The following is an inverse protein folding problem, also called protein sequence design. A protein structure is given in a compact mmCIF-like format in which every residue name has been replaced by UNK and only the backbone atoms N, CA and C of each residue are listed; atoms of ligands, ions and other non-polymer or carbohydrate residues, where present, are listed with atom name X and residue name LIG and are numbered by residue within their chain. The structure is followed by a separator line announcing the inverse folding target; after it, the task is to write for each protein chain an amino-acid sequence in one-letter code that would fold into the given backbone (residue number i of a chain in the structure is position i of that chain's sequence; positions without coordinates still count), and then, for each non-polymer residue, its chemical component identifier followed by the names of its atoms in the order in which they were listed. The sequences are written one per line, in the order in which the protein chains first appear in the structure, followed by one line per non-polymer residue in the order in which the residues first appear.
data_IF_388595603313
#
_entry.id   IF_388595603313
#
_cell.length_a   1.000
_cell.length_b   1.000
_cell.length_c   1.000
_cell.angle_alpha   90.00
_cell.angle_beta   90.00
_cell.angle_gamma   90.00
#
_symmetry.space_group_name_H-M   'P 1'
#
loop_
_entity.id
_entity.type
_entity.pdbx_description
1 polymer ?
#
# COMPACT_ATOMS: atom_id res chain seq x y z
N UNK A 1 16.44 29.49 -11.34
CA UNK A 1 17.00 28.43 -13.14
C UNK A 1 16.78 27.24 -12.29
N UNK A 2 15.25 26.60 -13.39
CA UNK A 2 14.99 25.08 -13.00
C UNK A 2 15.90 24.25 -13.92
N UNK A 3 16.12 22.86 -13.12
CA UNK A 3 17.02 22.26 -14.00
C UNK A 3 16.57 20.76 -14.21
N UNK A 4 15.01 20.84 -14.38
CA UNK A 4 13.95 20.41 -15.14
C UNK A 4 13.89 20.00 -16.09
N UNK A 5 14.87 19.58 -16.97
CA UNK A 5 15.42 19.16 -18.56
C UNK A 5 14.14 17.92 -18.49
N UNK A 6 12.93 17.75 -19.14
CA UNK A 6 12.30 16.73 -19.67
C UNK A 6 12.88 15.69 -19.96
N UNK A 7 13.03 14.61 -19.11
CA UNK A 7 13.49 13.12 -19.67
C UNK A 7 12.81 12.50 -20.54
N UNK A 8 11.85 13.07 -21.50
CA UNK A 8 10.82 12.43 -22.16
C UNK A 8 10.35 12.94 -23.46
N UNK A 9 10.26 12.92 -24.35
CA UNK A 9 9.67 13.40 -25.50
C UNK A 9 8.51 14.53 -25.75
N UNK A 10 8.15 15.38 -25.93
CA UNK A 10 6.90 16.25 -26.43
C UNK A 10 5.59 15.44 -26.23
N UNK A 11 5.43 14.44 -26.95
CA UNK A 11 4.57 13.46 -28.09
C UNK A 11 4.20 12.53 -26.10
N UNK A 12 5.26 11.78 -25.14
CA UNK A 12 4.71 11.67 -24.65
C UNK A 12 3.64 12.07 -23.30
N UNK A 13 4.06 14.05 -23.30
CA UNK A 13 3.03 14.86 -22.46
C UNK A 13 1.77 14.72 -23.13
N UNK A 14 1.49 14.44 -24.39
CA UNK A 14 0.49 14.32 -24.99
C UNK A 14 -0.41 13.49 -24.93
N UNK A 15 0.56 12.19 -24.94
CA UNK A 15 -0.26 10.85 -24.75
C UNK A 15 -0.73 10.45 -23.53
N UNK A 16 0.31 11.19 -22.37
CA UNK A 16 -0.17 10.97 -20.77
C UNK A 16 0.04 12.13 -19.94
N UNK A 17 -1.33 12.81 -20.64
CA UNK A 17 -1.75 14.33 -19.83
C UNK A 17 -1.17 14.23 -17.92
N UNK A 18 -2.04 13.30 -17.53
CA UNK A 18 -2.32 13.21 -16.62
C UNK A 18 -0.69 12.59 -15.81
N UNK A 19 -0.17 12.40 -16.12
CA UNK A 19 1.24 11.61 -15.45
C UNK A 19 2.39 13.12 -15.95
N UNK A 20 3.01 12.50 -14.58
CA UNK A 20 4.61 13.73 -14.60
C UNK A 20 5.46 12.51 -14.27
N UNK A 21 6.92 12.96 -14.70
CA UNK A 21 7.57 12.55 -14.93
C UNK A 21 9.11 13.67 -14.15
N UNK A 22 9.79 13.00 -13.18
CA UNK A 22 10.78 13.53 -12.87
C UNK A 22 12.31 12.32 -12.45
N UNK A 23 13.29 12.79 -12.90
CA UNK A 23 14.69 12.51 -12.49
C UNK A 23 15.00 13.11 -11.33
N UNK A 24 15.16 11.60 -10.50
CA UNK A 24 15.40 12.38 -9.01
C UNK A 24 17.41 12.09 -8.89
N UNK A 25 17.60 12.97 -7.41
CA UNK A 25 19.51 13.23 -7.81
C UNK A 25 19.99 11.91 -7.80
N UNK A 26 21.08 11.55 -8.02
CA UNK A 26 21.80 10.59 -8.52
C UNK A 26 23.12 10.91 -7.40
N UNK A 27 22.53 9.47 -6.50
CA UNK A 27 23.29 9.89 -4.74
C UNK A 27 25.06 8.44 -4.72
N UNK A 28 24.26 7.74 -5.34
CA UNK A 28 24.79 6.41 -4.84
C UNK A 28 25.04 5.22 -6.27
N UNK A 29 24.67 5.54 -7.38
CA UNK A 29 24.09 5.02 -8.24
C UNK A 29 24.53 5.38 -9.53
N UNK A 30 25.32 5.40 -10.61
CA UNK A 30 25.73 5.55 -12.08
C UNK A 30 23.94 5.64 -13.03
N UNK A 31 23.28 5.35 -12.47
CA UNK A 31 22.09 5.31 -13.03
C UNK A 31 20.90 6.95 -12.42
N UNK A 32 20.14 7.26 -12.91
CA UNK A 32 19.45 8.76 -12.82
C UNK A 32 18.22 7.79 -12.43
N UNK A 33 17.55 7.78 -10.90
CA UNK A 33 16.54 6.82 -10.53
C UNK A 33 14.90 8.25 -11.33
N UNK A 34 13.99 7.24 -11.63
CA UNK A 34 13.12 8.25 -12.78
C UNK A 34 11.32 7.77 -11.78
N UNK A 35 11.04 8.91 -11.29
CA UNK A 35 9.78 9.19 -10.76
C UNK A 35 8.77 9.26 -11.48
N UNK A 36 8.23 8.52 -11.47
CA UNK A 36 7.02 8.60 -12.62
C UNK A 36 5.56 9.11 -11.34
N UNK A 37 4.62 9.97 -11.40
CA UNK A 37 3.77 10.17 -10.53
C UNK A 37 2.16 10.01 -11.19
N UNK A 38 1.28 9.86 -11.31
CA UNK A 38 -0.25 10.16 -12.10
C UNK A 38 -1.21 10.18 -11.50
N UNK A 39 -1.72 11.49 -11.96
CA UNK A 39 -3.14 11.58 -11.15
C UNK A 39 -4.39 11.42 -10.81
N UNK A 40 -4.27 9.71 -12.38
CA UNK A 40 -5.06 9.17 -12.65
C UNK A 40 -5.89 8.42 -11.33
N UNK A 41 -6.84 9.36 -10.23
CA UNK A 41 -7.12 8.37 -9.49
C UNK A 41 -8.27 7.64 -9.96
N UNK A 42 -7.71 6.60 -10.89
CA UNK A 42 -9.08 5.97 -11.83
C UNK A 42 -8.98 4.49 -10.75
N UNK A 43 -9.56 4.76 -9.46
CA UNK A 43 -10.34 3.30 -8.45
C UNK A 43 -11.51 2.82 -9.28
N UNK A 44 -11.32 2.77 -10.54
CA UNK A 44 -12.66 2.21 -10.97
C UNK A 44 -12.96 0.79 -10.57
N UNK A 45 -14.33 0.45 -10.16
CA UNK A 45 -14.68 -0.67 -9.59
C UNK A 45 -13.72 -1.81 -9.70
N UNK A 46 -13.02 -1.45 -9.01
CA UNK A 46 -11.80 -3.12 -8.48
C UNK A 46 -12.51 -4.10 -8.46
N UNK A 47 -12.78 -5.30 -9.12
CA UNK A 47 -13.52 -6.09 -8.43
C UNK A 47 -12.78 -6.83 -7.03
N UNK A 48 -13.64 -7.26 -6.16
CA UNK A 48 -13.34 -7.88 -4.61
C UNK A 48 -12.21 -9.15 -5.02
N UNK A 49 -10.71 -8.94 -4.30
CA UNK A 49 -9.93 -10.09 -4.34
C UNK A 49 -9.24 -9.97 -2.98
N UNK A 50 -9.65 -10.95 -2.65
CA UNK A 50 -8.91 -11.62 -1.35
C UNK A 50 -6.63 -10.98 -1.49
N UNK A 51 -6.50 -10.36 -1.14
CA UNK A 51 -5.11 -10.12 -1.32
C UNK A 51 -4.11 -11.14 -0.13
N UNK A 52 -3.14 -12.00 -0.81
CA UNK A 52 -2.20 -13.11 -0.02
C UNK A 52 -1.77 -12.76 1.22
N UNK A 53 -1.59 -11.34 1.51
CA UNK A 53 -0.74 -10.52 2.87
C UNK A 53 -2.39 -10.67 3.78
N UNK A 54 -3.45 -10.93 3.46
CA UNK A 54 -4.72 -11.27 4.67
C UNK A 54 -4.42 -12.04 5.53
N UNK A 55 -3.80 -13.60 4.80
CA UNK A 55 -3.30 -14.73 5.19
C UNK A 55 -2.96 -14.73 6.34
N UNK A 56 -1.58 -13.62 6.24
CA UNK A 56 -0.59 -13.50 7.25
C UNK A 56 -0.85 -12.71 8.67
N UNK A 57 -2.26 -12.16 8.72
CA UNK A 57 -2.90 -11.16 9.44
C UNK A 57 -3.86 -11.91 10.32
N UNK A 58 -3.36 -12.28 12.19
CA UNK A 58 -4.23 -12.96 12.71
C UNK A 58 -5.48 -13.02 12.53
N UNK A 59 -5.87 -11.45 12.90
CA UNK A 59 -7.19 -10.67 12.83
C UNK A 59 -8.08 -11.22 11.80
N UNK A 60 -7.30 -11.81 10.37
CA UNK A 60 -8.48 -12.00 9.32
C UNK A 60 -9.75 -12.90 9.34
N UNK A 61 -9.15 -14.37 10.27
CA UNK A 61 -10.23 -15.36 10.17
C UNK A 61 -10.95 -15.32 10.97
N UNK A 62 -10.59 -14.57 12.68
CA UNK A 62 -11.99 -14.24 13.58
C UNK A 62 -12.48 -13.01 12.95
N UNK A 63 -12.38 -12.24 11.80
CA UNK A 63 -13.25 -11.47 11.40
C UNK A 63 -14.49 -12.02 10.12
N UNK A 64 -13.57 -12.97 9.76
CA UNK A 64 -14.44 -13.86 8.44
C UNK A 64 -15.39 -14.81 9.75
N UNK A 65 -15.02 -15.49 10.77
CA UNK A 65 -15.57 -16.49 11.31
C UNK A 65 -17.45 -15.34 12.34
N UNK A 66 -16.41 -14.24 12.69
CA UNK A 66 -17.56 -13.87 13.29
C UNK A 66 -18.78 -12.60 12.30
N UNK A 67 -18.19 -13.01 11.44
CA UNK A 67 -18.97 -12.15 9.98
C UNK A 67 -20.08 -13.14 9.54
N UNK A 68 -19.20 -14.66 9.42
CA UNK A 68 -20.27 -15.79 8.69
C UNK A 68 -21.39 -16.13 9.65
N UNK A 69 -21.19 -16.22 10.74
CA UNK A 69 -21.93 -16.72 11.97
C UNK A 69 -23.56 -15.68 12.13
N UNK A 70 -23.11 -14.43 11.79
CA UNK A 70 -24.35 -13.40 12.05
C UNK A 70 -25.71 -13.84 11.59
N UNK A 71 -26.63 -14.25 11.94
CA UNK A 71 -27.96 -14.66 10.95
C UNK A 71 -28.47 -13.82 10.48
N UNK A 72 -29.18 -14.16 8.95
CA UNK A 72 -29.77 -13.33 8.01
C UNK A 72 -31.42 -13.89 8.28
N UNK A 73 -32.11 -12.94 7.93
CA UNK A 73 -33.70 -13.23 8.50
C UNK A 73 -34.33 -13.27 6.60
N UNK A 74 -33.63 -14.06 5.88
CA UNK A 74 -34.15 -14.54 4.51
C UNK A 74 -34.00 -16.01 4.61
N UNK A 75 -35.02 -16.39 3.76
CA UNK A 75 -35.53 -17.80 3.62
C UNK A 75 -34.74 -18.53 2.40
N UNK A 76 -34.57 -18.03 1.56
CA UNK A 76 -33.94 -18.76 0.37
C UNK A 76 -32.73 -18.59 0.03
N UNK A 77 -32.13 -19.75 0.51
CA UNK A 77 -30.49 -20.07 0.20
C UNK A 77 -29.64 -19.53 -0.05
N UNK A 78 -29.90 -19.29 -1.69
CA UNK A 78 -29.18 -18.35 -2.59
C UNK A 78 -29.22 -16.75 -2.08
N UNK A 79 -30.17 -16.22 -1.98
CA UNK A 79 -30.04 -14.54 -1.63
C UNK A 79 -29.33 -14.66 -0.16
N UNK A 80 -29.17 -15.98 1.04
CA UNK A 80 -29.13 -15.64 2.20
C UNK A 80 -27.55 -15.97 2.35
N UNK A 81 -26.83 -16.82 0.99
CA UNK A 81 -25.04 -16.52 0.54
C UNK A 81 -25.01 -15.25 0.15
N UNK A 82 -25.55 -14.99 -0.78
CA UNK A 82 -25.42 -13.91 -1.51
C UNK A 82 -25.36 -12.38 -0.57
N UNK A 83 -26.36 -12.58 0.42
CA UNK A 83 -26.08 -11.63 1.41
C UNK A 83 -24.68 -11.70 2.11
N UNK A 84 -24.54 -12.73 2.76
CA UNK A 84 -23.07 -13.06 3.76
C UNK A 84 -22.21 -12.72 2.72
N UNK A 85 -21.66 -12.70 1.73
CA UNK A 85 -20.90 -12.83 1.14
C UNK A 85 -20.48 -11.12 0.59
N UNK A 86 -21.84 -10.49 0.72
CA UNK A 86 -21.90 -8.62 0.64
C UNK A 86 -21.12 -7.84 1.31
N UNK A 87 -22.32 -8.87 2.47
CA UNK A 87 -21.37 -8.31 4.38
C UNK A 87 -19.95 -8.27 4.65
N UNK A 88 -19.52 -9.84 4.30
CA UNK A 88 -18.20 -9.97 4.17
C UNK A 88 -17.57 -9.34 3.34
N UNK A 89 -17.63 -8.87 2.00
CA UNK A 89 -16.65 -7.87 1.16
C UNK A 89 -16.69 -6.41 2.04
N UNK A 90 -18.03 -5.98 2.62
CA UNK A 90 -17.71 -5.12 3.13
C UNK A 90 -16.71 -5.04 4.40
N UNK A 91 -16.78 -5.56 5.11
CA UNK A 91 -16.21 -5.54 6.36
C UNK A 91 -15.23 -5.85 5.77
N UNK A 92 -14.28 -6.69 5.20
CA UNK A 92 -13.05 -6.95 5.11
C UNK A 92 -12.35 -5.47 3.91
N UNK A 93 -13.19 -5.25 3.34
CA UNK A 93 -12.28 -3.89 2.63
C UNK A 93 -12.16 -2.77 3.59
N UNK A 94 -12.85 -2.59 4.65
CA UNK A 94 -12.49 -1.66 6.14
C UNK A 94 -11.86 -1.56 6.75
N UNK A 95 -11.42 -2.91 7.39
CA UNK A 95 -10.88 -3.79 7.70
C UNK A 95 -9.15 -3.60 7.52
N UNK A 96 -9.08 -4.16 6.43
CA UNK A 96 -8.01 -4.17 4.86
C UNK A 96 -7.03 -2.66 5.03
N UNK A 97 -8.17 -1.88 4.32
CA UNK A 97 -7.69 -0.43 5.06
C UNK A 97 -7.01 0.15 6.17
N UNK A 98 -7.54 -0.41 7.01
CA UNK A 98 -7.00 0.10 8.91
C UNK A 98 -5.68 -0.66 8.87
N UNK A 99 -5.74 -2.03 8.52
CA UNK A 99 -4.32 -2.78 8.80
C UNK A 99 -3.42 -2.67 7.63
N UNK A 100 -4.08 -2.45 6.28
CA UNK A 100 -2.72 -1.82 5.79
C UNK A 100 -2.00 -0.62 6.09
N UNK A 101 -2.83 0.43 7.06
CA UNK A 101 -2.09 1.90 7.27
C UNK A 101 -1.58 1.26 8.80
N UNK A 102 -2.01 0.66 9.80
CA UNK A 102 -1.06 -0.16 10.93
C UNK A 102 -0.09 -0.85 10.17
N UNK A 103 0.55 -1.49 9.00
CA UNK A 103 1.48 -2.14 8.69
C UNK A 103 2.49 -1.48 7.77
N UNK A 104 2.22 -0.34 7.48
CA UNK A 104 2.78 0.82 7.02
C UNK A 104 3.53 1.58 8.18
N UNK A 105 2.90 1.67 9.15
CA UNK A 105 3.14 2.77 10.75
C UNK A 105 3.88 1.69 11.44
N UNK A 106 4.12 0.39 11.12
CA UNK A 106 4.90 -0.46 12.08
C UNK A 106 6.23 -1.12 10.93
N UNK A 107 6.00 -0.89 10.06
CA UNK A 107 7.42 -0.96 9.38
C UNK A 107 8.19 0.33 9.42
N UNK A 108 7.84 1.52 9.53
CA UNK A 108 8.07 2.88 9.51
C UNK A 108 9.22 2.66 10.81
N UNK A 109 8.37 2.34 12.00
CA UNK A 109 8.54 2.20 13.02
C UNK A 109 9.94 1.39 13.58
N UNK A 110 9.77 0.17 12.65
CA UNK A 110 11.21 -0.65 12.73
C UNK A 110 12.36 -0.24 12.20
N UNK A 111 11.88 0.41 10.98
CA UNK A 111 13.02 1.06 10.23
C UNK A 111 13.61 2.23 10.81
N UNK A 112 12.65 3.00 11.84
CA UNK A 112 13.42 4.08 12.73
C UNK A 112 14.10 3.39 13.65
N UNK A 113 13.83 2.01 14.40
CA UNK A 113 14.62 1.72 15.38
C UNK A 113 16.09 1.16 14.65
N UNK A 114 16.10 0.47 13.62
CA UNK A 114 16.96 0.05 13.15
C UNK A 114 18.36 1.10 12.75
N UNK A 115 17.80 2.43 12.07
CA UNK A 115 18.41 3.29 11.94
C UNK A 115 18.93 4.21 12.80
N UNK A 116 18.49 3.75 14.03
CA UNK A 116 18.75 4.45 15.52
C UNK A 116 19.84 3.77 15.92
N UNK A 117 19.54 2.61 15.87
CA UNK A 117 20.59 1.52 16.16
C UNK A 117 22.05 1.43 15.61
N UNK A 118 21.98 1.52 14.23
CA UNK A 118 23.39 1.86 13.34
C UNK A 118 23.59 2.99 13.58
N UNK A 119 23.59 4.40 13.77
CA UNK A 119 23.64 5.77 14.42
C UNK A 119 24.61 4.94 15.98
N UNK A 120 23.60 4.47 16.93
CA UNK A 120 24.66 4.05 18.48
C UNK A 120 25.57 3.11 17.70
N UNK A 121 25.89 2.03 16.81
CA UNK A 121 27.17 1.37 16.64
C UNK A 121 28.10 2.51 16.07
N UNK A 122 28.08 3.08 15.25
CA UNK A 122 29.05 4.03 14.57
C UNK A 122 29.22 5.35 15.34
N UNK A 123 28.83 5.56 16.31
CA UNK A 123 29.06 6.66 17.04
C UNK A 123 29.77 6.26 18.09
N UNK A 124 30.05 4.68 18.48
CA UNK A 124 30.73 4.24 19.72
C UNK A 124 31.65 3.66 18.57
N UNK A 125 31.74 3.31 17.84
CA UNK A 125 33.36 2.65 17.19
C UNK A 125 33.73 4.02 16.69
N UNK A 126 33.35 5.36 16.27
CA UNK A 126 34.56 6.62 16.38
C UNK A 126 34.64 7.00 17.62
N UNK A 127 34.30 6.89 18.81
CA UNK A 127 34.62 6.92 20.07
C UNK A 127 36.01 6.51 20.51
N UNK A 128 35.81 5.53 20.13
CA UNK A 128 37.20 4.59 20.45
C UNK A 128 38.35 4.20 19.47
N UNK A 129 38.78 5.58 18.67
CA UNK A 129 39.83 5.72 17.89
C UNK A 129 40.35 7.35 18.60
#
# INVERSE_FOLDING_TARGET
MSWAASVYPSAWEDMFPCCVVQGLPRITSDHIPILLSSQVTSRKNAPFRYETWWAECPDVEEIIRANWSKSVGVISGAKRLALKLRRLKKCLMAWSGLARRKRVEDKARNMEVLTSRCALLLTHSTLLV
#
